data_IF_230023412181
#
_entry.id   IF_230023412181
#
_cell.length_a   1.000
_cell.length_b   1.000
_cell.length_c   1.000
_cell.angle_alpha   90.00
_cell.angle_beta   90.00
_cell.angle_gamma   90.00
#
_symmetry.space_group_name_H-M   'P 1'
#
loop_
_entity.id
_entity.type
_entity.pdbx_description
1 polymer ?
#
# COMPACT_ATOMS: atom_id res chain seq x y z
N UNK A 1 -9.85 -2.88 -0.63
CA UNK A 1 -9.48 -1.63 -1.43
C UNK A 1 -9.97 -1.14 -2.62
N UNK A 2 -10.04 -1.87 -3.96
CA UNK A 2 -10.48 -1.87 -5.39
C UNK A 2 -12.23 -0.92 -4.83
N UNK A 3 -13.19 -1.92 -4.09
CA UNK A 3 -14.54 -1.39 -4.27
C UNK A 3 -14.36 -0.01 -2.82
N UNK A 4 -13.82 0.22 -1.99
CA UNK A 4 -14.40 1.01 -1.34
C UNK A 4 -13.58 2.52 -2.12
N UNK A 5 -12.61 2.48 -2.73
CA UNK A 5 -12.18 3.64 -4.06
C UNK A 5 -13.83 3.84 -4.58
N UNK A 6 -13.87 3.03 -5.72
CA UNK A 6 -15.38 2.61 -6.23
C UNK A 6 -16.34 3.02 -5.91
N UNK A 7 -16.41 3.00 -4.04
CA UNK A 7 -17.45 3.30 -3.50
C UNK A 7 -17.99 5.18 -3.35
N UNK A 8 -16.59 5.38 -3.19
CA UNK A 8 -16.33 6.61 -2.29
C UNK A 8 -16.57 7.72 -3.88
N UNK A 9 -16.65 7.01 -5.03
CA UNK A 9 -15.90 7.64 -6.16
C UNK A 9 -17.60 7.98 -6.93
N UNK A 10 -18.31 6.43 -6.47
CA UNK A 10 -19.85 6.85 -7.03
C UNK A 10 -20.98 7.33 -5.85
N UNK A 11 -20.05 8.11 -4.96
CA UNK A 11 -20.95 8.83 -3.86
C UNK A 11 -20.08 10.59 -3.70
N UNK A 12 -19.53 10.66 -5.23
CA UNK A 12 -18.95 11.66 -5.97
C UNK A 12 -17.96 12.21 -4.79
N UNK A 13 -17.12 11.60 -4.32
CA UNK A 13 -16.07 12.51 -2.98
C UNK A 13 -14.99 13.01 -3.89
N UNK A 14 -14.57 12.35 -5.15
CA UNK A 14 -13.99 13.22 -5.78
C UNK A 14 -14.05 13.77 -6.96
N UNK A 15 -15.33 14.87 -7.16
CA UNK A 15 -15.45 15.71 -7.53
C UNK A 15 -15.57 15.80 -8.75
N UNK A 16 -15.93 14.68 -9.88
CA UNK A 16 -15.88 14.36 -10.65
C UNK A 16 -14.36 13.99 -11.69
N UNK A 17 -13.46 13.89 -10.58
CA UNK A 17 -12.36 13.45 -11.24
C UNK A 17 -11.98 12.25 -11.52
N UNK A 18 -10.70 11.90 -12.38
CA UNK A 18 -10.90 10.64 -12.82
C UNK A 18 -9.55 9.90 -11.98
N UNK A 19 -10.20 8.75 -11.34
CA UNK A 19 -9.51 7.65 -10.67
C UNK A 19 -8.54 6.89 -11.45
N UNK A 20 -7.68 6.96 -10.57
CA UNK A 20 -6.42 6.28 -11.21
C UNK A 20 -5.69 5.30 -10.18
N UNK A 21 -5.06 4.52 -10.74
CA UNK A 21 -4.04 3.48 -9.83
C UNK A 21 -3.65 4.39 -8.16
N UNK A 22 -2.42 5.61 -8.68
CA UNK A 22 -2.02 6.58 -8.14
C UNK A 22 -2.85 7.51 -8.54
N UNK A 23 -2.98 8.44 -7.39
CA UNK A 23 -2.68 8.15 -5.90
C UNK A 23 -3.80 7.32 -5.67
N UNK A 24 -5.17 6.88 -6.45
CA UNK A 24 -6.57 6.88 -5.05
C UNK A 24 -6.22 5.44 -4.72
N UNK A 25 -6.01 4.29 -5.65
CA UNK A 25 -6.01 3.05 -4.85
C UNK A 25 -4.49 3.16 -3.79
N UNK A 26 -3.19 3.41 -4.34
CA UNK A 26 -2.02 3.33 -3.58
C UNK A 26 -2.62 4.52 -2.08
N UNK A 27 -3.52 5.48 -2.05
CA UNK A 27 -3.38 6.24 -0.95
C UNK A 27 -4.56 5.40 -0.05
N UNK A 28 -5.62 4.74 -0.64
CA UNK A 28 -6.60 3.88 0.09
C UNK A 28 -5.44 2.98 1.21
N UNK A 29 -4.93 1.82 0.08
CA UNK A 29 -3.40 1.19 0.88
C UNK A 29 -2.81 1.82 1.74
N UNK A 30 -2.09 2.98 1.70
CA UNK A 30 -1.94 3.72 2.61
C UNK A 30 -2.15 3.85 4.07
N UNK A 31 -3.75 4.41 3.59
CA UNK A 31 -4.68 5.13 5.08
C UNK A 31 -4.70 4.00 5.80
N UNK A 32 -4.78 2.44 5.09
CA UNK A 32 -4.95 1.60 5.84
C UNK A 32 -4.01 1.19 6.44
N UNK A 33 -2.91 0.82 6.09
CA UNK A 33 -1.50 1.03 6.69
C UNK A 33 -1.14 1.75 7.78
N UNK A 34 -1.54 3.08 7.56
CA UNK A 34 -1.60 4.30 8.47
C UNK A 34 -2.75 3.94 10.16
N UNK A 35 -3.54 3.71 9.72
CA UNK A 35 -4.73 3.24 10.58
C UNK A 35 -4.64 2.44 11.39
N UNK A 36 -4.16 1.03 11.01
CA UNK A 36 -3.53 -0.42 11.36
C UNK A 36 -2.17 -0.06 12.85
N UNK A 37 -1.75 1.16 12.51
CA UNK A 37 -0.32 1.27 12.87
C UNK A 37 -0.31 2.44 14.40
N UNK A 38 -1.71 3.21 14.57
CA UNK A 38 -2.39 4.31 15.19
C UNK A 38 -2.65 3.37 16.96
N UNK A 39 -1.54 4.26 17.35
CA UNK A 39 -1.34 3.91 18.92
C UNK A 39 -0.17 2.65 19.35
N UNK A 40 0.42 2.38 18.33
CA UNK A 40 1.48 0.98 18.43
C UNK A 40 2.54 1.73 17.74
N UNK A 41 3.73 1.62 18.88
CA UNK A 41 5.55 1.71 18.58
C UNK A 41 5.74 1.42 16.97
N UNK A 42 5.34 0.15 17.07
CA UNK A 42 6.06 -1.10 15.64
C UNK A 42 4.98 -1.78 15.11
N UNK A 43 4.32 -1.23 13.28
CA UNK A 43 3.64 -2.18 12.46
C UNK A 43 4.60 -2.90 11.99
N UNK A 44 4.08 -4.51 11.97
CA UNK A 44 4.56 -5.48 10.81
C UNK A 44 3.91 -5.21 10.12
N UNK A 45 3.89 -5.06 8.47
CA UNK A 45 2.85 -5.10 7.79
C UNK A 45 3.21 -6.33 6.59
N UNK A 46 2.88 -7.62 6.39
CA UNK A 46 3.11 -8.56 5.54
C UNK A 46 2.17 -7.92 4.28
N UNK A 47 3.18 -8.31 2.58
CA UNK A 47 2.23 -8.11 1.78
C UNK A 47 2.08 -9.64 1.23
N UNK A 48 1.32 -10.30 0.90
CA UNK A 48 1.48 -11.06 0.16
C UNK A 48 1.20 -11.20 -1.33
N UNK A 49 1.38 -11.99 -2.57
CA UNK A 49 2.18 -11.90 -3.39
C UNK A 49 3.53 -12.63 -3.93
N UNK A 50 3.68 -12.51 -4.89
CA UNK A 50 5.43 -12.91 -5.32
C UNK A 50 6.00 -11.24 -5.83
N UNK A 51 6.70 -10.77 -5.47
CA UNK A 51 7.37 -9.29 -6.27
C UNK A 51 8.26 -10.00 -7.58
N UNK A 52 6.99 -8.77 -8.18
CA UNK A 52 7.11 -9.15 -9.87
C UNK A 52 5.97 -9.61 -10.40
N UNK A 53 4.69 -10.33 -9.64
CA UNK A 53 3.62 -10.49 -9.79
C UNK A 53 2.49 -8.80 -10.44
N UNK A 54 2.30 -8.70 -10.95
CA UNK A 54 1.02 -7.80 -11.56
C UNK A 54 0.50 -7.28 -10.25
N UNK A 55 -0.75 -8.42 -9.56
CA UNK A 55 -1.64 -7.90 -8.30
C UNK A 55 -0.74 -7.25 -7.32
N UNK A 56 0.82 -7.20 -6.98
CA UNK A 56 1.69 -7.32 -6.01
C UNK A 56 2.00 -5.25 -6.40
N UNK A 57 1.93 -5.07 -7.30
CA UNK A 57 2.48 -3.13 -7.79
C UNK A 57 1.37 -2.58 -7.01
N UNK A 58 0.38 -2.45 -7.05
CA UNK A 58 0.01 -1.32 -6.01
C UNK A 58 0.68 -1.12 -4.80
N UNK A 59 0.51 -2.43 -4.12
CA UNK A 59 1.09 -2.65 -2.28
C UNK A 59 2.72 -2.05 -2.47
N UNK A 60 3.27 -2.34 -3.74
CA UNK A 60 4.32 -2.26 -3.90
C UNK A 60 4.70 -0.58 -3.96
N UNK A 61 4.14 -0.44 -4.40
CA UNK A 61 3.78 1.27 -4.34
C UNK A 61 3.55 1.90 -3.63
N UNK A 62 2.80 1.63 -3.04
CA UNK A 62 2.14 2.02 -1.48
C UNK A 62 3.07 2.06 -0.07
N UNK A 63 4.04 0.99 -0.29
CA UNK A 63 5.17 0.83 0.95
C UNK A 63 6.27 2.31 0.45
N UNK A 64 6.48 1.89 -1.07
CA UNK A 64 7.46 2.87 -1.65
C UNK A 64 6.92 4.06 -0.83
N UNK A 65 6.25 4.72 -1.75
CA UNK A 65 5.20 6.06 -1.62
C UNK A 65 5.38 6.27 0.56
N UNK A 66 4.82 5.46 1.30
CA UNK A 66 4.69 5.37 2.61
C UNK A 66 6.15 5.54 3.35
N UNK A 67 7.27 4.88 2.56
CA UNK A 67 8.63 4.75 3.35
C UNK A 67 9.35 6.45 3.06
N UNK A 68 8.97 6.99 2.15
CA UNK A 68 9.10 8.51 1.14
C UNK A 68 8.23 9.44 2.71
N UNK A 69 7.22 9.10 2.52
CA UNK A 69 6.42 10.19 3.57
C UNK A 69 6.88 9.90 5.28
N UNK A 70 6.98 8.34 5.50
CA UNK A 70 7.39 8.51 7.23
C UNK A 70 8.87 8.78 7.44
N UNK A 71 9.67 8.55 6.73
CA UNK A 71 11.30 8.58 6.14
C UNK A 71 11.70 7.56 6.38
N UNK A 72 13.16 7.67 6.18
CA UNK A 72 14.17 6.62 5.85
C UNK A 72 14.23 6.02 7.63
N UNK A 73 14.32 6.11 8.47
CA UNK A 73 14.76 5.86 9.57
C UNK A 73 13.11 5.22 10.18
N UNK A 74 12.14 5.60 10.08
CA UNK A 74 10.80 5.04 10.55
C UNK A 74 10.08 3.78 9.37
N UNK A 75 11.01 3.41 8.54
CA UNK A 75 10.32 2.28 7.63
C UNK A 75 11.29 1.36 7.32
N UNK A 76 11.41 0.29 7.58
CA UNK A 76 12.28 -1.15 7.14
C UNK A 76 11.39 -2.17 6.31
N UNK A 77 11.94 -2.48 4.76
CA UNK A 77 11.32 -3.17 4.00
C UNK A 77 12.05 -4.16 4.12
N UNK A 78 11.44 -5.78 4.49
CA UNK A 78 12.06 -7.21 4.68
C UNK A 78 12.25 -7.92 3.37
N UNK A 79 12.79 -8.60 2.73
CA UNK A 79 12.32 -9.16 1.43
C UNK A 79 12.78 -10.64 1.20
N UNK A 80 12.11 -11.58 1.56
CA UNK A 80 11.90 -13.22 2.03
C UNK A 80 11.92 -13.60 0.63
N UNK A 81 13.24 -14.34 0.40
CA UNK A 81 13.71 -15.06 -0.98
C UNK A 81 13.93 -16.22 -0.99
N UNK A 82 14.02 -17.90 -1.84
CA UNK A 82 14.17 -19.08 -1.83
C UNK A 82 15.69 -19.17 -2.47
N UNK A 83 16.55 -20.21 -1.12
CA UNK A 83 17.57 -20.17 -2.26
C UNK A 83 17.90 -22.04 -2.04
N UNK A 84 17.77 -22.19 -3.29
CA UNK A 84 17.83 -23.63 -3.55
C UNK A 84 18.88 -24.30 -3.37
N UNK A 85 18.33 -25.63 -3.15
CA UNK A 85 19.53 -26.60 -2.96
C UNK A 85 19.60 -27.62 -3.81
N UNK A 86 20.60 -27.84 -4.41
CA UNK A 86 20.35 -29.36 -5.82
C UNK A 86 21.11 -30.18 -4.97
#
# INVERSE_FOLDING_TARGET
VYQSVIEKERRGEYLGKTIQVIPHIVGEIKDRIKKAGEGKDILIVEIGGTVGDIEGLPFLEAIRALRLEVGKNNAMNIHLTLVPFI
#
